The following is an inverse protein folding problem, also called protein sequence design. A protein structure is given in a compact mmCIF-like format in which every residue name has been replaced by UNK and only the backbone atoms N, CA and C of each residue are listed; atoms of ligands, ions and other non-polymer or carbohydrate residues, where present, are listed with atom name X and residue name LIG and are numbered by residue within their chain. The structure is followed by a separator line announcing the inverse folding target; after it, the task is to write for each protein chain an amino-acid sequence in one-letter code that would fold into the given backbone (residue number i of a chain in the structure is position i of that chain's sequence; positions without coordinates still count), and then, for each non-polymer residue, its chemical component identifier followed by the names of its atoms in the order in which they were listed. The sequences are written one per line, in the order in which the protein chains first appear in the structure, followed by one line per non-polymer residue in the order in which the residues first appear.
data_IF_190585245654
#
_entry.id   IF_190585245654
#
_cell.length_a   1.000
_cell.length_b   1.000
_cell.length_c   1.000
_cell.angle_alpha   90.00
_cell.angle_beta   90.00
_cell.angle_gamma   90.00
#
_symmetry.space_group_name_H-M   'P 1'
#
loop_
_entity.id
_entity.type
_entity.pdbx_description
1 polymer ?
#
# COMPACT_ATOMS: atom_id res chain seq x y z
N UNK A 1 24.58 15.62 3.05
CA UNK A 1 24.26 14.56 2.77
C UNK A 1 23.81 13.41 4.22
N UNK A 2 24.31 13.43 4.60
CA UNK A 2 24.05 12.92 6.25
C UNK A 2 22.55 12.96 6.70
N UNK A 3 22.12 14.69 6.66
CA UNK A 3 21.00 14.93 7.53
C UNK A 3 19.84 14.48 6.68
N UNK A 4 20.13 14.16 5.19
CA UNK A 4 18.94 14.15 4.51
C UNK A 4 18.63 12.56 4.62
N UNK A 5 19.84 12.05 4.90
CA UNK A 5 19.58 10.16 5.34
C UNK A 5 18.86 10.15 6.55
N UNK A 6 19.40 10.71 7.14
CA UNK A 6 18.97 10.66 8.85
C UNK A 6 16.93 11.08 9.08
N UNK A 7 16.70 11.87 7.89
CA UNK A 7 15.42 12.72 8.14
C UNK A 7 14.57 11.58 7.16
N UNK A 8 14.79 11.23 6.42
CA UNK A 8 14.15 10.12 5.50
C UNK A 8 13.20 9.24 6.22
N UNK A 9 14.52 8.43 7.52
CA UNK A 9 14.23 7.19 8.45
C UNK A 9 12.95 7.64 9.23
N UNK A 10 12.41 9.13 9.81
CA UNK A 10 11.60 9.27 10.74
C UNK A 10 9.92 9.57 10.37
N UNK A 11 10.18 9.33 8.83
CA UNK A 11 9.12 9.47 8.39
C UNK A 11 8.20 8.22 7.63
N UNK A 12 8.93 7.29 7.38
CA UNK A 12 9.00 5.93 6.65
C UNK A 12 8.68 4.48 7.53
N UNK A 13 7.98 4.10 7.79
CA UNK A 13 8.00 2.55 8.93
C UNK A 13 8.27 1.37 8.34
N UNK A 14 9.79 1.48 8.88
CA UNK A 14 9.89 -0.42 8.45
C UNK A 14 9.42 -1.42 9.09
N UNK A 15 8.68 -2.16 9.04
CA UNK A 15 8.15 -3.39 9.58
C UNK A 15 8.76 -4.08 9.93
N UNK A 16 10.10 -4.42 9.01
CA UNK A 16 11.20 -5.70 9.72
C UNK A 16 11.46 -5.09 10.47
N UNK A 17 11.89 -4.07 11.54
CA UNK A 17 12.42 -2.89 12.39
C UNK A 17 11.74 -2.50 13.80
N UNK A 18 10.62 -2.45 13.20
CA UNK A 18 9.52 -2.32 14.84
C UNK A 18 9.60 -2.81 16.00
N UNK A 19 9.26 -2.65 16.82
CA UNK A 19 9.39 -3.12 18.30
C UNK A 19 8.45 -4.41 18.28
N UNK A 20 8.61 -5.43 18.57
CA UNK A 20 7.66 -6.92 18.83
C UNK A 20 8.11 -7.99 17.33
N UNK A 21 8.44 -7.39 16.65
CA UNK A 21 9.13 -8.33 15.41
C UNK A 21 9.82 -9.63 15.72
N UNK A 22 9.60 -10.75 15.21
CA UNK A 22 10.27 -11.81 15.09
C UNK A 22 10.84 -12.46 14.11
N UNK A 23 12.34 -11.97 13.75
CA UNK A 23 13.06 -12.40 12.73
C UNK A 23 14.08 -13.80 13.16
N UNK A 24 13.74 -14.91 12.00
CA UNK A 24 14.29 -16.36 12.10
C UNK A 24 14.57 -16.52 10.76
N UNK A 25 15.84 -17.55 11.04
CA UNK A 25 16.06 -18.54 9.68
C UNK A 25 16.21 -19.85 10.06
N UNK A 26 16.09 -20.62 9.30
CA UNK A 26 16.09 -22.15 9.67
C UNK A 26 17.39 -22.64 10.30
N UNK A 27 18.44 -22.07 10.30
CA UNK A 27 20.11 -22.08 10.81
C UNK A 27 19.83 -21.22 11.83
N UNK A 28 20.05 -21.89 13.23
CA UNK A 28 20.51 -20.57 14.55
C UNK A 28 22.08 -19.28 14.09
N UNK A 29 21.52 -18.18 13.51
CA UNK A 29 22.62 -17.40 13.33
C UNK A 29 21.97 -15.94 13.68
N UNK A 30 22.87 -15.16 13.84
CA UNK A 30 22.59 -13.60 14.04
C UNK A 30 21.91 -12.98 12.90
N UNK A 31 20.89 -12.41 13.20
CA UNK A 31 19.96 -12.28 12.14
C UNK A 31 20.07 -10.56 11.28
N UNK A 32 21.33 -9.09 12.17
CA UNK A 32 21.04 -8.27 12.08
C UNK A 32 21.91 -7.53 10.90
N UNK A 33 22.58 -8.64 10.11
CA UNK A 33 23.08 -7.95 8.43
C UNK A 33 21.72 -8.12 8.07
N UNK A 34 20.49 -8.85 8.57
CA UNK A 34 19.29 -8.24 7.38
C UNK A 34 18.64 -6.95 7.52
N UNK A 35 19.08 -5.86 8.63
CA UNK A 35 18.10 -5.22 9.09
C UNK A 35 19.28 -3.88 8.55
N UNK A 36 20.36 -4.15 9.24
CA UNK A 36 21.21 -2.58 9.57
C UNK A 36 21.29 -1.66 8.27
N UNK A 37 20.64 -1.63 7.49
CA UNK A 37 20.76 -0.83 6.27
C UNK A 37 22.20 -0.62 5.39
N UNK A 38 22.75 -1.78 5.49
CA UNK A 38 24.45 -1.98 4.71
C UNK A 38 23.96 -2.82 3.57
N UNK A 39 23.91 -2.76 2.46
CA UNK A 39 23.49 -3.55 1.37
C UNK A 39 24.77 -4.61 1.32
N UNK A 40 25.92 -3.92 1.92
CA UNK A 40 27.11 -5.04 1.44
C UNK A 40 27.16 -6.18 2.58
N UNK A 41 26.55 -6.07 3.71
CA UNK A 41 26.56 -7.26 4.60
C UNK A 41 25.52 -7.82 4.34
N UNK A 42 25.87 -9.19 3.94
CA UNK A 42 24.99 -10.34 3.80
C UNK A 42 24.96 -11.50 4.29
N UNK A 43 24.41 -12.50 4.34
CA UNK A 43 24.01 -13.89 4.98
C UNK A 43 25.19 -14.77 4.49
N UNK A 44 26.42 -15.09 5.10
CA UNK A 44 27.31 -15.85 4.47
C UNK A 44 26.80 -17.35 4.89
N UNK A 45 25.75 -17.62 5.51
CA UNK A 45 25.30 -19.16 5.61
C UNK A 45 24.72 -19.86 4.25
N UNK A 46 25.52 -20.92 4.29
CA UNK A 46 24.84 -21.52 2.50
C UNK A 46 23.70 -21.82 2.81
N UNK A 47 23.50 -22.21 4.17
CA UNK A 47 22.27 -23.80 4.28
C UNK A 47 21.16 -22.82 4.83
N UNK A 48 21.47 -21.83 4.46
CA UNK A 48 20.23 -20.79 5.43
C UNK A 48 19.19 -21.07 4.25
N UNK A 49 18.06 -21.21 3.96
CA UNK A 49 17.28 -21.21 3.02
C UNK A 49 15.99 -20.61 2.97
N UNK A 50 15.42 -20.70 4.28
CA UNK A 50 14.57 -19.50 4.67
C UNK A 50 14.93 -18.79 5.77
N UNK A 51 14.05 -17.53 5.48
CA UNK A 51 14.14 -16.45 6.79
C UNK A 51 12.34 -16.29 6.94
N UNK A 52 11.71 -16.07 8.22
CA UNK A 52 10.41 -15.87 8.93
C UNK A 52 10.44 -14.99 9.20
N UNK A 53 9.62 -13.84 9.34
CA UNK A 53 9.33 -12.59 9.99
C UNK A 53 7.99 -12.89 10.46
N UNK A 54 8.27 -12.72 11.90
CA UNK A 54 6.59 -12.83 12.56
C UNK A 54 6.23 -11.34 13.25
N UNK A 55 5.37 -10.61 13.70
CA UNK A 55 4.35 -9.51 14.09
C UNK A 55 3.82 -10.06 15.29
N UNK A 56 3.96 -9.33 16.46
CA UNK A 56 2.56 -10.04 17.82
C UNK A 56 1.45 -9.21 17.05
N UNK A 57 1.19 -8.35 15.89
CA UNK A 57 0.22 -7.67 15.24
C UNK A 57 -0.47 -8.38 13.84
N UNK A 58 -1.15 -7.75 13.31
CA UNK A 58 -1.17 -8.45 11.94
C UNK A 58 -1.37 -6.50 11.41
N UNK A 59 -0.13 -6.65 10.08
CA UNK A 59 -0.16 -5.77 9.47
C UNK A 59 -0.94 -5.72 7.69
N UNK A 60 -1.32 -4.35 7.11
CA UNK A 60 -1.43 -4.18 5.95
C UNK A 60 -0.10 -3.94 5.24
N UNK A 61 0.28 -5.16 4.58
CA UNK A 61 1.51 -5.71 3.64
C UNK A 61 1.20 -4.73 2.26
N UNK A 62 1.71 -3.71 1.72
CA UNK A 62 1.77 -2.81 0.78
C UNK A 62 2.88 -3.36 -0.29
N UNK A 63 4.36 -3.53 0.21
CA UNK A 63 5.37 -3.61 -0.58
C UNK A 63 6.62 -3.99 0.02
N UNK A 64 7.75 -4.49 -0.32
CA UNK A 64 9.00 -4.48 0.16
C UNK A 64 9.76 -4.71 -0.75
N UNK A 65 11.00 -4.52 -0.38
CA UNK A 65 12.24 -4.34 -0.55
C UNK A 65 13.40 -5.57 -0.42
N UNK A 66 14.20 -5.74 -1.12
CA UNK A 66 14.94 -7.22 -0.80
C UNK A 66 16.49 -6.77 -1.70
N UNK A 67 17.62 -6.81 -1.09
CA UNK A 67 18.46 -6.78 -1.65
C UNK A 67 19.37 -8.00 -1.84
N UNK A 68 19.99 -8.00 -2.56
CA UNK A 68 20.23 -9.32 -3.09
C UNK A 68 21.33 -9.47 -3.19
N UNK A 69 22.73 -10.44 -2.78
CA UNK A 69 24.14 -10.88 -3.54
C UNK A 69 24.58 -10.34 -5.11
N UNK A 70 25.58 -10.11 -5.39
CA UNK A 70 25.49 -9.86 -7.31
C UNK A 70 25.03 -11.32 -7.65
N UNK A 71 25.85 -12.40 -7.38
CA UNK A 71 25.68 -13.59 -7.91
C UNK A 71 24.14 -14.36 -7.60
N UNK A 72 23.19 -13.81 -6.83
CA UNK A 72 22.24 -14.18 -6.56
C UNK A 72 21.28 -13.98 -7.96
N UNK A 73 20.07 -15.44 -8.31
CA UNK A 73 19.35 -15.61 -9.61
C UNK A 73 18.20 -14.89 -8.89
N UNK A 74 17.49 -14.19 -9.07
CA UNK A 74 16.32 -13.22 -9.13
C UNK A 74 14.99 -14.19 -9.08
N UNK A 75 15.64 -15.35 -10.02
CA UNK A 75 13.91 -16.31 -10.19
C UNK A 75 13.91 -17.23 -9.03
N UNK A 76 15.01 -17.62 -8.10
CA UNK A 76 14.57 -18.53 -6.94
C UNK A 76 14.08 -17.83 -5.55
N UNK A 77 13.58 -16.47 -5.66
CA UNK A 77 12.57 -15.72 -4.50
C UNK A 77 11.39 -15.89 -4.60
N UNK A 78 10.73 -16.66 -3.72
CA UNK A 78 9.70 -17.43 -3.44
C UNK A 78 9.30 -16.49 -2.00
N UNK A 79 8.39 -15.93 -1.77
CA UNK A 79 7.46 -15.10 -0.65
C UNK A 79 6.35 -15.62 -0.28
N UNK A 80 5.79 -16.24 0.91
CA UNK A 80 4.90 -16.52 1.20
C UNK A 80 4.19 -15.47 2.44
N UNK A 81 3.10 -15.40 2.85
CA UNK A 81 2.50 -14.14 3.29
C UNK A 81 0.98 -15.37 3.96
N UNK A 82 1.52 -14.90 5.61
CA UNK A 82 0.43 -15.71 6.03
C UNK A 82 -0.30 -15.02 7.09
N UNK A 83 -1.63 -15.07 7.06
CA UNK A 83 -2.74 -14.57 8.33
C UNK A 83 -2.38 -16.12 9.13
N UNK A 84 -3.21 -15.44 10.35
CA UNK A 84 -2.98 -16.01 11.76
C UNK A 84 -3.14 -17.95 11.49
N UNK A 85 -3.92 -18.04 10.76
CA UNK A 85 -4.29 -19.62 10.36
C UNK A 85 -4.65 -20.35 8.89
N UNK A 86 -4.24 -19.17 8.14
CA UNK A 86 -3.90 -19.24 6.17
C UNK A 86 -2.79 -19.03 6.07
N UNK A 87 -2.31 -19.91 5.21
CA UNK A 87 -1.38 -19.60 4.47
C UNK A 87 -1.74 -19.36 2.82
N UNK A 88 -1.55 -17.75 2.27
CA UNK A 88 -1.85 -18.23 0.58
C UNK A 88 -0.67 -17.92 0.21
N UNK A 89 -0.46 -18.19 -0.99
CA UNK A 89 0.67 -17.58 -1.65
C UNK A 89 -0.01 -16.74 -2.43
N UNK A 90 0.44 -15.70 -2.81
CA UNK A 90 -0.26 -14.46 -3.49
C UNK A 90 0.57 -13.90 -4.62
N UNK A 91 -0.26 -13.66 -5.89
CA UNK A 91 0.19 -13.03 -6.73
C UNK A 91 0.71 -11.97 -6.50
N UNK A 92 2.48 -11.53 -6.63
CA UNK A 92 2.63 -10.53 -6.13
C UNK A 92 3.75 -10.22 -7.41
N UNK A 93 3.57 -8.65 -7.67
CA UNK A 93 4.10 -7.95 -8.64
C UNK A 93 5.84 -8.34 -8.27
N UNK A 94 6.62 -8.45 -9.08
CA UNK A 94 7.56 -8.19 -8.68
C UNK A 94 8.50 -7.43 -9.74
N UNK A 95 9.41 -6.18 -9.06
CA UNK A 95 10.04 -5.44 -9.71
C UNK A 95 11.59 -5.51 -9.85
N UNK A 96 12.42 -5.34 -10.78
CA UNK A 96 14.06 -4.94 -10.63
C UNK A 96 14.15 -3.89 -10.61
N UNK A 97 15.21 -3.14 -9.59
CA UNK A 97 15.37 -1.86 -10.08
C UNK A 97 16.92 -2.13 -9.96
N UNK A 98 17.41 -0.61 -10.85
CA UNK A 98 18.52 -0.53 -11.41
C UNK A 98 19.55 -0.06 -10.12
N UNK A 99 19.93 -0.71 -9.60
CA UNK A 99 20.83 -0.45 -8.58
C UNK A 99 22.49 -1.12 -8.62
N UNK A 100 23.28 -0.77 -7.91
CA UNK A 100 24.49 -1.67 -7.95
C UNK A 100 23.74 -2.73 -7.75
N UNK A 101 23.18 -3.29 -6.82
CA UNK A 101 23.01 -4.62 -6.14
C UNK A 101 21.74 -5.07 -6.88
N UNK A 102 21.77 -6.50 -6.93
CA UNK A 102 20.03 -6.84 -7.42
C UNK A 102 19.36 -6.77 -6.23
N UNK A 103 18.39 -5.51 -6.87
CA UNK A 103 17.40 -4.94 -5.79
C UNK A 103 15.97 -5.85 -6.21
N UNK A 104 15.13 -6.70 -5.76
CA UNK A 104 13.75 -7.01 -5.74
C UNK A 104 12.77 -5.92 -4.75
N UNK A 105 12.02 -5.13 -5.64
CA UNK A 105 10.44 -4.43 -4.87
C UNK A 105 9.40 -5.70 -4.87
N UNK A 106 8.96 -5.80 -4.38
CA UNK A 106 7.72 -6.89 -4.67
C UNK A 106 6.58 -6.19 -3.99
N UNK A 107 5.29 -5.95 -4.92
CA UNK A 107 4.43 -5.23 -4.53
C UNK A 107 3.09 -6.12 -4.52
N UNK A 108 2.42 -6.69 -3.44
CA UNK A 108 1.08 -7.23 -3.20
C UNK A 108 -0.19 -6.46 -3.07
N UNK A 109 -0.97 -6.31 -3.91
CA UNK A 109 -2.59 -6.09 -3.68
C UNK A 109 -3.18 -7.22 -2.58
N UNK A 110 -3.23 -6.79 -1.44
CA UNK A 110 -3.89 -7.65 -0.39
C UNK A 110 -5.52 -7.06 0.17
N UNK A 111 -6.15 -8.26 0.25
CA UNK A 111 -7.41 -7.69 0.95
C UNK A 111 -7.45 -8.16 2.64
N UNK A 112 -6.24 -8.59 2.90
CA UNK A 112 -6.22 -9.23 4.31
C UNK A 112 -4.53 -8.59 4.97
N UNK A 113 -5.14 -8.92 6.43
CA UNK A 113 -3.66 -8.12 7.24
C UNK A 113 -3.11 -9.40 7.00
N UNK A 114 -1.24 -9.17 7.13
CA UNK A 114 -0.27 -9.98 7.26
C UNK A 114 0.36 -10.22 8.39
N UNK A 115 0.46 -11.30 9.33
CA UNK A 115 1.33 -11.55 10.22
C UNK A 115 2.58 -12.34 9.85
N UNK A 116 2.73 -12.72 9.28
CA UNK A 116 3.93 -13.57 8.94
C UNK A 116 4.74 -13.37 7.27
N UNK A 117 5.77 -13.29 6.92
CA UNK A 117 6.35 -13.28 6.05
C UNK A 117 7.37 -14.51 5.76
N UNK A 118 7.29 -15.37 5.04
CA UNK A 118 8.43 -16.43 4.89
C UNK A 118 8.96 -16.00 3.19
N UNK A 119 10.37 -15.98 3.60
CA UNK A 119 11.05 -15.72 2.17
C UNK A 119 11.51 -16.85 2.03
N UNK A 120 11.59 -17.50 1.08
CA UNK A 120 12.82 -18.85 0.19
C UNK A 120 13.81 -18.29 -0.65
N UNK A 121 14.67 -18.12 -0.33
CA UNK A 121 16.06 -17.38 -0.76
C UNK A 121 17.36 -16.90 0.20
N UNK A 122 17.07 -17.18 1.51
CA UNK A 122 17.81 -16.14 2.73
C UNK A 122 19.36 -16.51 2.42
N UNK A 123 19.95 -17.50 1.71
CA UNK A 123 21.85 -17.62 1.59
C UNK A 123 21.46 -16.77 0.62
N UNK A 124 21.18 -15.78 -0.37
CA UNK A 124 21.66 -14.60 -1.34
C UNK A 124 21.08 -13.31 -0.44
N UNK A 125 20.12 -13.84 0.46
CA UNK A 125 19.86 -12.17 1.04
C UNK A 125 20.72 -10.86 1.95
N UNK A 126 21.17 -9.94 1.31
CA UNK A 126 21.84 -8.87 2.43
C UNK A 126 20.90 -7.61 2.87
N UNK A 127 19.58 -7.39 2.54
CA UNK A 127 19.08 -6.26 3.11
C UNK A 127 17.44 -6.17 2.75
N UNK A 128 16.51 -6.20 3.99
CA UNK A 128 15.01 -6.37 3.83
C UNK A 128 14.45 -4.74 4.25
N UNK A 129 13.85 -4.59 3.42
CA UNK A 129 12.73 -3.23 3.97
C UNK A 129 11.25 -3.57 3.71
N UNK A 130 10.69 -4.07 4.66
CA UNK A 130 8.93 -3.64 4.31
C UNK A 130 8.23 -2.58 4.36
N UNK A 131 7.66 -2.29 3.87
CA UNK A 131 7.12 -0.91 4.06
C UNK A 131 5.80 -0.45 5.03
N UNK A 132 6.24 0.43 5.98
CA UNK A 132 4.63 0.25 6.97
C UNK A 132 4.03 1.41 6.60
N UNK A 133 4.37 1.84 5.89
CA UNK A 133 3.62 2.97 4.71
C UNK A 133 4.62 4.34 5.20
N UNK A 134 4.09 5.86 5.18
CA UNK A 134 4.37 7.54 5.32
C UNK A 134 3.65 7.71 6.64
N UNK A 135 4.42 8.00 7.70
CA UNK A 135 3.11 8.57 8.54
C UNK A 135 2.64 10.35 7.99
N UNK A 136 1.72 10.04 7.61
CA UNK A 136 0.90 11.34 7.03
C UNK A 136 0.70 12.45 8.31
N UNK A 137 0.38 12.14 9.72
CA UNK A 137 -0.14 12.81 10.20
C UNK A 137 1.07 13.79 10.87
N UNK A 138 2.25 13.64 11.03
CA UNK A 138 3.47 14.59 11.35
C UNK A 138 3.15 15.69 10.87
N UNK A 139 3.32 16.84 11.75
CA UNK A 139 2.97 18.39 11.40
C UNK A 139 1.70 18.60 11.00
N UNK A 140 0.84 18.16 10.40
CA UNK A 140 -0.47 18.10 9.78
C UNK A 140 -1.30 19.06 10.45
N UNK A 141 -2.17 19.80 9.78
CA UNK A 141 -3.40 20.74 10.85
C UNK A 141 -4.20 19.64 11.68
N UNK A 142 -4.24 20.51 12.85
CA UNK A 142 -4.73 19.42 13.86
C UNK A 142 -5.82 20.10 14.84
N UNK A 143 -7.09 19.75 15.03
CA UNK A 143 -8.10 21.03 15.75
C UNK A 143 -8.63 19.94 17.01
N UNK A 144 -8.89 20.38 18.18
CA UNK A 144 -9.55 19.62 19.22
C UNK A 144 -10.83 20.22 19.66
N UNK A 145 -12.11 19.92 20.61
CA UNK A 145 -13.16 19.95 20.92
C UNK A 145 -12.66 21.31 21.88
N UNK A 146 -12.03 21.01 22.61
CA UNK A 146 -11.33 22.17 23.77
C UNK A 146 -10.18 21.86 23.74
N UNK A 147 -9.33 22.82 24.65
CA UNK A 147 -7.75 22.77 25.19
C UNK A 147 -7.83 22.28 26.89
N UNK A 148 -7.16 21.41 27.32
CA UNK A 148 -6.80 21.42 28.86
C UNK A 148 -5.55 22.25 29.11
N UNK A 149 -4.93 23.21 29.73
CA UNK A 149 -4.01 23.69 29.57
C UNK A 149 -3.53 24.29 28.78
N UNK A 150 -1.58 23.98 28.78
CA UNK A 150 -0.98 23.71 27.40
C UNK A 150 -0.61 22.49 27.37
N UNK A 151 -1.92 21.90 26.87
CA UNK A 151 -1.87 20.24 26.18
C UNK A 151 -2.94 20.49 24.90
N UNK A 152 -2.01 21.29 24.06
CA UNK A 152 -2.44 22.20 22.34
C UNK A 152 -2.35 20.88 21.60
N UNK A 153 -3.48 20.93 20.20
CA UNK A 153 -3.99 20.21 19.87
C UNK A 153 -2.62 19.61 18.84
N UNK A 154 -1.62 20.50 18.37
CA UNK A 154 -0.27 20.27 17.83
C UNK A 154 0.79 19.24 18.52
N UNK A 155 0.69 19.02 19.80
CA UNK A 155 1.27 18.44 20.50
C UNK A 155 1.09 16.57 20.14
N UNK A 156 -0.14 16.34 19.58
CA UNK A 156 -0.64 15.14 18.80
C UNK A 156 0.12 14.46 17.70
N UNK A 157 0.81 15.73 16.82
CA UNK A 157 1.13 15.11 15.58
C UNK A 157 2.84 15.68 15.26
N UNK A 158 3.98 16.16 16.35
CA UNK A 158 4.88 16.75 16.57
C UNK A 158 6.03 15.80 16.37
N UNK A 159 5.38 14.71 16.65
CA UNK A 159 6.88 13.51 16.57
C UNK A 159 7.56 13.45 17.66
N UNK A 160 7.06 14.52 18.97
CA UNK A 160 8.18 13.89 19.84
C UNK A 160 6.88 13.29 20.92
N UNK A 161 7.01 12.46 21.55
CA UNK A 161 5.91 11.33 22.26
C UNK A 161 5.83 12.05 23.67
N UNK A 162 6.95 13.22 24.38
CA UNK A 162 7.06 13.73 25.63
C UNK A 162 6.18 14.95 25.70
N UNK A 163 5.77 14.83 24.47
CA UNK A 163 4.55 16.13 24.70
C UNK A 163 3.15 15.90 24.70
N UNK A 164 1.72 16.45 24.78
CA UNK A 164 0.60 15.26 24.41
C UNK A 164 -0.75 16.82 24.47
N UNK A 165 -1.36 15.84 23.99
CA UNK A 165 -2.40 16.77 23.44
C UNK A 165 -3.60 16.43 24.95
N UNK A 166 -4.54 17.27 25.13
CA UNK A 166 -5.37 16.77 26.14
C UNK A 166 -6.53 17.40 26.27
N UNK A 167 -8.16 17.14 25.87
CA UNK A 167 -9.25 18.24 25.65
C UNK A 167 -9.59 18.21 27.02
N UNK A 168 -10.41 19.69 27.06
CA UNK A 168 -11.12 19.41 28.72
C UNK A 168 -12.36 18.32 28.83
N UNK A 169 -12.47 17.89 29.78
CA UNK A 169 -13.55 17.26 30.34
C UNK A 169 -15.24 18.14 29.77
N UNK A 170 -15.69 17.04 28.57
CA UNK A 170 -16.83 17.41 28.38
C UNK A 170 -17.87 16.55 27.64
N UNK A 171 -18.78 15.73 27.10
CA UNK A 171 -19.69 15.22 26.88
C UNK A 171 -19.37 14.16 25.62
N UNK A 172 -18.31 14.86 24.61
CA UNK A 172 -18.19 14.45 23.73
C UNK A 172 -16.74 15.13 22.79
N UNK A 173 -15.53 15.29 23.67
CA UNK A 173 -14.46 15.39 23.09
C UNK A 173 -13.91 15.10 21.77
N UNK A 174 -13.15 15.55 20.80
CA UNK A 174 -12.73 14.89 20.04
C UNK A 174 -11.13 15.70 19.40
N UNK A 175 -10.24 15.04 18.83
CA UNK A 175 -9.19 15.20 18.20
C UNK A 175 -9.42 14.97 16.72
N UNK A 176 -8.88 15.63 15.87
CA UNK A 176 -9.29 15.92 14.25
C UNK A 176 -7.34 15.97 13.69
N UNK A 177 -7.36 15.59 12.91
CA UNK A 177 -6.40 15.43 12.15
C UNK A 177 -7.12 15.72 10.18
N UNK A 178 -6.34 16.59 10.40
CA UNK A 178 -6.98 17.17 8.53
C UNK A 178 -5.22 17.05 7.95
N UNK A 179 -5.64 16.03 7.01
CA UNK A 179 -4.75 15.75 5.52
C UNK A 179 -4.60 17.17 4.91
N UNK A 180 -3.75 17.19 3.94
CA UNK A 180 -3.67 18.23 2.83
C UNK A 180 -4.27 17.71 1.72
N UNK A 181 -4.23 16.48 0.98
CA UNK A 181 -4.52 16.09 0.36
C UNK A 181 -5.52 14.39 0.67
N UNK A 182 -6.40 13.88 -0.03
CA UNK A 182 -6.63 12.41 0.58
C UNK A 182 -5.64 11.46 0.30
N UNK A 183 -5.25 10.58 0.81
CA UNK A 183 -3.90 9.93 1.42
C UNK A 183 -5.17 8.15 1.24
N UNK A 184 -4.65 7.15 0.92
CA UNK A 184 -4.71 5.92 0.75
C UNK A 184 -4.14 5.39 2.35
N UNK A 185 -5.39 5.42 3.43
CA UNK A 185 -4.64 4.99 4.67
C UNK A 185 -4.81 3.55 4.82
N UNK A 186 -3.49 3.44 5.79
CA UNK A 186 -3.58 1.88 5.72
C UNK A 186 -3.76 1.56 7.71
N UNK A 187 -3.08 1.90 7.87
CA UNK A 187 -3.01 2.25 9.35
C UNK A 187 -2.96 3.42 10.39
N UNK A 188 -3.88 3.24 11.69
CA UNK A 188 -4.11 4.45 12.94
C UNK A 188 -2.91 4.26 14.00
N UNK A 189 -1.80 4.59 14.19
CA UNK A 189 -1.56 4.39 15.69
C UNK A 189 -1.73 5.59 16.26
N UNK A 190 -2.40 5.19 17.69
CA UNK A 190 -2.62 6.15 18.53
C UNK A 190 -1.67 5.98 19.89
N UNK A 191 -0.95 6.61 20.45
CA UNK A 191 0.00 6.70 21.17
C UNK A 191 -0.98 7.69 22.91
N UNK A 192 -1.49 6.80 23.49
CA UNK A 192 -1.72 6.98 24.84
C UNK A 192 -1.08 7.87 25.84
N UNK A 193 -1.29 9.04 26.74
CA UNK A 193 -0.64 9.27 27.88
C UNK A 193 -0.46 7.70 28.91
N UNK A 194 1.07 7.73 29.04
CA UNK A 194 1.46 6.53 30.47
C UNK A 194 1.49 7.83 31.62
N UNK A 195 0.51 7.44 32.57
CA UNK A 195 -0.01 7.98 33.96
C UNK A 195 1.04 7.79 35.04
N UNK A 196 2.45 7.64 35.59
CA UNK A 196 2.99 7.40 36.33
C UNK A 196 2.25 6.97 37.89
N UNK A 197 0.86 7.09 38.00
CA UNK A 197 0.48 6.97 39.11
C UNK A 197 -1.08 6.05 38.94
N UNK A 198 -0.97 5.11 40.20
CA UNK A 198 -2.35 4.61 40.04
C UNK A 198 -3.79 4.76 39.35
N UNK A 199 -3.87 5.97 39.44
CA UNK A 199 -5.38 6.24 38.69
C UNK A 199 -4.77 6.31 37.45
N UNK A 200 -5.32 5.12 36.27
CA UNK A 200 -6.13 4.60 35.80
C UNK A 200 -7.29 5.25 34.76
N UNK A 201 -7.39 6.93 35.30
CA UNK A 201 -8.50 7.10 35.04
C UNK A 201 -8.75 8.51 33.92
N UNK A 202 -7.65 8.61 33.23
CA UNK A 202 -7.34 10.31 31.98
C UNK A 202 -7.07 9.21 31.10
N UNK A 203 -7.08 7.72 30.91
CA UNK A 203 -6.31 6.89 29.78
C UNK A 203 -7.69 7.10 28.62
N UNK A 204 -7.57 6.71 27.07
CA UNK A 204 -8.75 6.84 26.09
C UNK A 204 -8.70 5.28 25.79
N UNK A 205 -10.24 5.33 26.11
CA UNK A 205 -10.46 4.15 26.32
C UNK A 205 -12.45 3.93 25.46
N UNK A 206 -12.72 3.09 25.32
CA UNK A 206 -14.07 3.09 24.08
C UNK A 206 -14.00 4.12 23.49
N UNK A 207 -12.92 4.70 23.09
CA UNK A 207 -12.94 5.68 21.51
C UNK A 207 -13.48 5.42 20.62
N UNK A 208 -14.13 6.06 19.66
CA UNK A 208 -14.34 5.79 18.43
C UNK A 208 -13.33 6.79 16.98
N UNK A 209 -12.71 5.99 16.52
CA UNK A 209 -12.07 6.17 15.36
C UNK A 209 -12.49 6.58 14.03
N UNK A 210 -12.94 7.31 13.53
CA UNK A 210 -13.87 7.67 12.54
C UNK A 210 -12.69 8.52 10.69
N UNK A 211 -12.52 7.90 9.98
CA UNK A 211 -11.84 8.53 8.43
C UNK A 211 -12.98 8.77 7.77
N UNK A 212 -13.04 10.16 7.28
CA UNK A 212 -14.16 10.94 6.32
C UNK A 212 -13.13 11.39 5.05
N UNK A 213 -13.63 11.20 4.13
CA UNK A 213 -13.46 11.82 2.62
C UNK A 213 -13.51 13.55 2.42
N UNK A 214 -12.76 14.10 1.48
CA UNK A 214 -12.99 15.71 1.30
C UNK A 214 -14.30 15.60 1.29
N UNK A 215 -15.57 14.96 0.50
CA UNK A 215 -16.98 15.40 1.14
C UNK A 215 -17.50 15.23 2.54
N UNK A 216 -16.62 15.02 3.06
CA UNK A 216 -16.78 14.50 4.88
C UNK A 216 -17.77 13.31 5.09
N UNK A 217 -18.08 12.70 3.31
CA UNK A 217 -18.63 10.99 3.82
C UNK A 217 -17.59 10.32 4.68
N UNK A 218 -17.96 9.39 5.31
CA UNK A 218 -17.63 8.23 6.24
C UNK A 218 -17.22 7.20 5.57
N UNK A 219 -15.79 6.79 5.07
CA UNK A 219 -15.13 5.94 4.49
C UNK A 219 -14.62 4.74 5.53
N UNK A 220 -14.24 5.09 6.63
CA UNK A 220 -14.34 4.23 8.03
C UNK A 220 -14.61 4.64 9.46
N UNK A 221 -14.83 3.60 9.97
CA UNK A 221 -15.18 3.37 11.84
C UNK A 221 -14.58 2.50 12.46
N UNK A 222 -14.16 2.69 13.62
CA UNK A 222 -13.66 1.73 14.44
C UNK A 222 -14.24 2.05 15.31
N UNK A 223 -14.77 1.80 16.51
CA UNK A 223 -14.89 1.78 17.87
C UNK A 223 -14.15 0.48 18.79
N UNK A 224 -13.12 1.25 19.47
CA UNK A 224 -12.72 0.26 20.98
C UNK A 224 -13.13 -0.15 21.83
N UNK A 225 -13.24 -1.35 22.05
CA UNK A 225 -13.98 -2.85 22.65
C UNK A 225 -12.88 -2.70 24.09
N UNK A 226 -11.86 -2.58 23.84
CA UNK A 226 -11.01 -2.69 24.76
C UNK A 226 -11.43 -2.65 26.62
N UNK A 227 -11.05 -3.63 27.50
CA UNK A 227 -11.70 -3.51 28.88
C UNK A 227 -10.79 -2.62 29.98
N UNK A 228 -9.66 -2.77 29.29
CA UNK A 228 -8.37 -2.11 30.16
C UNK A 228 -8.31 -1.14 28.82
N UNK A 229 -7.79 0.14 29.31
CA UNK A 229 -6.66 0.74 28.65
C UNK A 229 -5.24 0.33 28.07
N UNK A 230 -5.19 0.72 26.99
CA UNK A 230 -4.05 0.36 26.02
C UNK A 230 -3.38 1.42 26.16
N UNK A 231 -1.57 1.68 26.41
CA UNK A 231 -0.59 2.50 25.84
C UNK A 231 -0.31 3.01 24.50
N UNK A 232 -0.63 1.79 23.68
CA UNK A 232 -0.75 2.44 22.22
C UNK A 232 -2.30 1.34 21.03
N UNK A 233 -3.08 2.12 20.90
CA UNK A 233 -3.46 1.59 19.76
C UNK A 233 -3.35 1.50 18.47
N UNK A 234 -3.61 0.53 17.96
CA UNK A 234 -3.45 -0.03 16.08
C UNK A 234 -4.33 -0.90 15.76
N UNK A 235 -4.87 0.68 14.32
CA UNK A 235 -6.20 0.24 14.28
C UNK A 235 -5.61 -0.02 12.69
N UNK A 236 -6.06 -1.35 12.02
CA UNK A 236 -5.89 -1.34 10.38
C UNK A 236 -7.24 -0.78 9.36
N UNK A 237 -6.97 -0.07 8.36
CA UNK A 237 -8.15 0.72 7.66
C UNK A 237 -7.92 -0.32 6.36
N UNK A 238 -6.98 -0.80 5.88
CA UNK A 238 -7.31 -1.07 4.65
C UNK A 238 -7.14 -0.48 3.48
N UNK A 239 -5.95 0.62 3.25
CA UNK A 239 -6.06 1.39 2.16
C UNK A 239 -6.79 2.02 1.52
N UNK A 240 -8.18 2.77 2.86
CA UNK A 240 -9.14 3.90 2.45
C UNK A 240 -8.50 4.79 2.18
N UNK A 241 -9.22 5.76 1.21
CA UNK A 241 -8.55 7.19 0.77
C UNK A 241 -9.53 7.76 1.61
N UNK A 242 -8.97 9.03 2.31
CA UNK A 242 -9.50 9.40 2.92
C UNK A 242 -8.34 11.00 3.53
N UNK A 243 -9.19 12.12 4.17
CA UNK A 243 -8.13 13.12 3.80
C UNK A 243 -8.73 13.95 5.98
N UNK A 244 -9.82 13.26 6.55
CA UNK A 244 -9.71 13.69 8.17
C UNK A 244 -9.85 12.44 8.72
N UNK A 245 -9.04 12.39 9.80
CA UNK A 245 -9.42 11.64 10.51
C UNK A 245 -9.89 11.76 11.86
N UNK A 246 -11.02 11.59 13.23
CA UNK A 246 -11.42 12.02 14.25
C UNK A 246 -11.04 10.77 14.77
N UNK A 247 -10.38 11.62 16.56
CA UNK A 247 -10.95 10.45 17.56
C UNK A 247 -11.58 11.04 18.63
N UNK A 248 -12.60 10.37 19.03
CA UNK A 248 -13.78 10.72 19.74
C UNK A 248 -13.83 10.08 20.91
N UNK A 249 -13.33 10.22 21.73
CA UNK A 249 -13.65 10.02 23.69
C UNK A 249 -14.92 9.26 23.73
N UNK A 250 -15.47 8.03 23.86
CA UNK A 250 -17.01 8.33 24.26
C UNK A 250 -17.24 7.42 25.79
N UNK A 251 -16.30 7.26 26.58
CA UNK A 251 -16.55 7.08 27.63
C UNK A 251 -16.78 8.00 28.65
N UNK A 252 -18.55 7.68 29.02
CA UNK A 252 -18.71 8.58 30.30
C UNK A 252 -19.22 7.62 31.23
N UNK A 253 -18.49 7.81 32.38
CA UNK A 253 -18.66 7.39 33.69
C UNK A 253 -19.72 8.42 34.50
N UNK A 254 -19.99 7.58 35.71
CA UNK A 254 -21.28 8.29 36.44
C UNK A 254 -20.38 10.11 37.05
N UNK A 255 -19.93 9.93 37.82
CA UNK A 255 -19.02 11.07 37.77
C UNK A 255 -18.06 12.17 36.70
N UNK A 256 -17.75 11.48 35.53
CA UNK A 256 -17.09 12.60 34.72
C UNK A 256 -17.05 11.92 33.16
N UNK A 257 -16.90 13.57 32.82
CA UNK A 257 -17.52 13.26 31.37
C UNK A 257 -15.93 13.11 30.59
N UNK A 258 -15.91 12.32 29.54
CA UNK A 258 -14.47 11.78 28.57
C UNK A 258 -13.94 13.01 28.39
N UNK A 259 -12.30 12.53 28.35
CA UNK A 259 -11.32 13.12 27.52
C UNK A 259 -10.55 12.74 26.18
N UNK A 260 -10.23 13.16 25.66
CA UNK A 260 -9.13 12.59 24.40
C UNK A 260 -7.60 13.36 25.05
N UNK A 261 -7.06 12.36 25.48
CA UNK A 261 -5.94 12.54 25.98
C UNK A 261 -4.63 11.57 25.16
N UNK A 262 -3.94 12.23 24.61
CA UNK A 262 -2.96 11.64 23.50
C UNK A 262 -1.71 11.95 23.36
N UNK A 263 -0.96 10.98 23.47
CA UNK A 263 0.69 11.70 22.98
C UNK A 263 1.25 12.21 21.51
N UNK A 264 1.05 11.06 21.06
CA UNK A 264 0.77 11.02 19.21
C UNK A 264 -0.23 10.12 18.68
N UNK A 265 -0.48 11.11 17.32
CA UNK A 265 -1.91 10.29 16.19
C UNK A 265 -0.45 10.01 15.27
N UNK A 266 -0.61 8.75 14.32
CA UNK A 266 0.29 8.15 13.28
C UNK A 266 -0.90 8.05 12.26
N UNK A 267 -0.55 8.30 11.30
CA UNK A 267 -1.89 7.75 10.01
C UNK A 267 -0.86 7.40 9.21
N UNK A 268 -0.40 5.95 8.73
CA UNK A 268 0.33 5.42 7.73
C UNK A 268 -0.30 4.81 7.06
N UNK A 269 -0.09 5.50 5.48
CA UNK A 269 -0.40 4.90 4.28
C UNK A 269 0.66 5.03 2.65
N UNK A 270 0.32 5.08 1.96
CA UNK A 270 0.46 5.49 0.67
C UNK A 270 0.59 5.99 0.06
N UNK A 271 1.48 6.58 -0.72
CA UNK A 271 1.44 7.95 -1.91
C UNK A 271 0.31 7.61 -2.60
N UNK A 272 -0.60 8.24 -3.43
CA UNK A 272 -1.46 7.87 -4.92
C UNK A 272 -0.79 7.63 -5.83
N UNK A 273 -0.93 6.21 -6.91
CA UNK A 273 -0.46 5.90 -7.95
C UNK A 273 0.06 7.39 -8.58
N UNK A 274 1.42 7.53 -8.96
CA UNK A 274 2.07 8.77 -9.63
C UNK A 274 2.11 9.95 -8.84
N UNK A 275 2.41 9.71 -7.44
CA UNK A 275 2.69 10.16 -6.62
C UNK A 275 4.04 9.79 -5.87
N UNK A 276 5.54 10.30 -5.09
CA UNK A 276 6.24 9.90 -4.51
C UNK A 276 6.55 11.05 -3.68
N UNK A 277 7.38 10.64 -2.53
CA UNK A 277 8.01 11.28 -1.78
C UNK A 277 7.30 11.35 -0.18
N UNK A 278 8.16 11.84 0.36
CA UNK A 278 7.53 12.09 2.32
C UNK A 278 6.35 12.72 2.36
N UNK A 279 6.33 13.65 1.48
CA UNK A 279 4.48 14.59 1.33
C UNK A 279 3.57 14.11 0.45
N UNK A 280 3.95 13.25 -0.54
CA UNK A 280 3.54 12.91 -1.50
C UNK A 280 2.77 13.99 -2.42
N UNK A 281 4.13 14.82 -2.71
CA UNK A 281 3.72 16.21 -3.44
C UNK A 281 4.46 16.02 -4.89
N UNK A 282 5.59 14.91 -4.63
CA UNK A 282 6.52 15.36 -6.16
C UNK A 282 5.60 13.68 -7.52
N UNK A 283 5.82 14.21 -8.53
CA UNK A 283 4.88 13.36 -9.38
C UNK A 283 6.04 12.47 -9.91
N UNK A 284 5.37 11.74 -10.27
CA UNK A 284 6.66 10.45 -11.09
C UNK A 284 6.80 11.02 -12.29
N UNK A 285 8.21 10.24 -13.07
CA UNK A 285 8.47 10.87 -13.90
C UNK A 285 7.74 10.66 -15.35
N UNK A 286 7.63 11.53 -16.61
CA UNK A 286 6.63 11.07 -17.78
C UNK A 286 6.97 9.70 -18.49
N UNK A 287 7.79 8.79 -18.11
CA UNK A 287 7.87 7.11 -18.78
C UNK A 287 7.16 6.41 -17.70
N UNK A 288 6.44 6.97 -16.50
CA UNK A 288 6.08 6.08 -15.73
C UNK A 288 5.37 6.66 -15.05
N UNK A 289 4.23 7.48 -15.52
CA UNK A 289 3.35 8.49 -14.88
C UNK A 289 2.57 7.91 -13.80
N UNK A 290 2.59 6.47 -13.96
CA UNK A 290 0.98 6.30 -12.63
C UNK A 290 2.36 5.38 -11.37
N UNK A 291 3.38 4.59 -11.95
CA UNK A 291 4.31 4.06 -10.97
C UNK A 291 5.48 4.38 -11.23
N UNK A 292 6.08 4.61 -10.04
CA UNK A 292 7.55 5.01 -9.37
C UNK A 292 7.67 4.43 -7.98
N UNK A 293 9.17 4.13 -7.66
CA UNK A 293 9.35 4.31 -6.33
C UNK A 293 9.23 5.16 -5.34
N UNK A 294 8.66 4.87 -3.98
CA UNK A 294 7.46 6.47 -3.28
C UNK A 294 8.94 6.89 -2.61
N UNK A 295 10.21 6.49 -2.90
CA UNK A 295 11.33 6.54 -2.11
C UNK A 295 12.35 7.81 -2.65
N UNK A 296 12.35 8.12 -4.17
CA UNK A 296 13.06 8.83 -4.92
C UNK A 296 12.21 8.47 -6.48
N UNK A 297 11.24 8.18 -6.75
CA UNK A 297 10.51 8.49 -7.76
C UNK A 297 11.19 8.12 -8.72
N UNK A 298 12.37 7.35 -9.05
CA UNK A 298 12.76 6.23 -9.72
C UNK A 298 11.68 5.29 -10.92
N UNK A 299 11.31 5.09 -12.14
CA UNK A 299 10.22 4.43 -12.70
C UNK A 299 10.62 2.59 -11.96
N UNK A 300 9.72 2.11 -11.74
CA UNK A 300 10.01 0.42 -11.60
C UNK A 300 9.97 0.21 -13.24
N UNK A 301 11.58 -0.35 -13.92
CA UNK A 301 11.59 -1.01 -14.91
C UNK A 301 10.50 -2.40 -15.03
N UNK A 302 9.81 -2.69 -15.77
CA UNK A 302 9.06 -4.17 -16.03
C UNK A 302 10.25 -4.95 -16.68
N UNK A 303 11.35 -5.40 -16.14
CA UNK A 303 12.22 -6.08 -16.78
C UNK A 303 11.20 -7.50 -16.85
N UNK A 304 10.65 -7.91 -17.74
CA UNK A 304 10.25 -8.95 -18.68
C UNK A 304 10.14 -8.42 -20.26
N UNK A 305 10.57 -7.67 -20.68
CA UNK A 305 10.37 -7.37 -22.12
C UNK A 305 11.60 -8.00 -22.07
N UNK A 306 12.34 -8.76 -21.73
CA UNK A 306 13.08 -9.83 -22.85
C UNK A 306 12.57 -11.24 -23.15
N UNK A 307 11.50 -11.46 -22.69
CA UNK A 307 10.39 -12.35 -23.40
C UNK A 307 9.25 -11.96 -23.77
N UNK A 308 8.98 -10.79 -24.15
CA UNK A 308 7.88 -10.33 -24.51
C UNK A 308 8.03 -9.51 -25.87
N UNK A 309 9.61 -10.00 -26.81
CA UNK A 309 9.70 -9.57 -27.61
C UNK A 309 9.20 -10.42 -29.08
N UNK A 310 8.22 -10.16 -29.37
CA UNK A 310 7.59 -11.03 -30.32
C UNK A 310 7.72 -10.48 -31.46
N UNK A 311 9.43 -10.03 -32.02
CA UNK A 311 9.45 -10.28 -33.58
C UNK A 311 9.03 -10.82 -34.57
N UNK A 312 7.63 -10.74 -35.47
CA UNK A 312 6.95 -11.31 -35.80
C UNK A 312 8.10 -11.90 -37.19
N UNK A 313 8.09 -13.30 -37.16
CA UNK A 313 8.50 -13.91 -38.50
C UNK A 313 7.40 -15.23 -38.18
N UNK A 314 6.44 -14.84 -38.96
CA UNK A 314 5.44 -16.43 -39.45
C UNK A 314 4.13 -16.29 -38.85
N UNK A 315 3.16 -15.75 -39.88
CA UNK A 315 1.54 -16.11 -39.49
C UNK A 315 1.28 -17.58 -39.67
N UNK A 316 1.06 -17.83 -38.18
CA UNK A 316 0.15 -19.02 -37.98
C UNK A 316 1.09 -19.70 -37.14
N UNK A 317 2.04 -19.22 -35.73
CA UNK A 317 2.50 -19.51 -34.55
C UNK A 317 1.54 -19.14 -33.31
N UNK A 318 1.00 -20.30 -32.78
CA UNK A 318 0.32 -20.37 -31.37
C UNK A 318 1.20 -19.59 -30.48
N UNK A 319 0.56 -18.51 -29.71
CA UNK A 319 1.59 -17.97 -28.94
C UNK A 319 2.30 -18.54 -27.78
N UNK A 320 3.29 -18.78 -26.97
CA UNK A 320 2.99 -19.42 -25.57
C UNK A 320 2.31 -19.22 -24.44
N UNK A 321 1.86 -19.65 -24.01
CA UNK A 321 1.51 -19.98 -22.54
C UNK A 321 2.07 -18.03 -21.86
N UNK A 322 3.21 -17.94 -21.82
CA UNK A 322 3.60 -16.90 -21.36
C UNK A 322 4.00 -15.48 -21.95
N UNK A 323 3.85 -15.66 -23.39
CA UNK A 323 3.67 -14.45 -24.18
C UNK A 323 2.21 -13.94 -24.12
N UNK A 324 1.09 -15.24 -23.77
CA UNK A 324 -0.20 -14.64 -23.49
C UNK A 324 -0.37 -14.08 -22.74
N UNK A 325 0.15 -14.62 -21.23
CA UNK A 325 0.66 -13.99 -19.88
C UNK A 325 0.54 -12.45 -19.91
N UNK A 326 2.12 -11.80 -21.10
CA UNK A 326 2.49 -10.97 -21.12
C UNK A 326 1.49 -9.79 -21.59
N UNK A 327 0.72 -10.44 -22.50
CA UNK A 327 0.12 -9.31 -23.93
C UNK A 327 -1.44 -9.55 -22.61
N UNK A 328 -2.01 -10.10 -21.95
CA UNK A 328 -3.04 -9.60 -20.70
C UNK A 328 -2.08 -8.25 -20.19
N UNK A 329 -1.49 -8.56 -19.56
CA UNK A 329 -0.70 -7.02 -18.57
C UNK A 329 -0.58 -6.45 -19.30
N UNK A 330 -0.08 -5.97 -20.42
CA UNK A 330 0.04 -5.02 -21.04
C UNK A 330 -1.16 -4.09 -21.37
N UNK A 331 -1.99 -4.82 -21.78
CA UNK A 331 -3.38 -4.65 -22.37
C UNK A 331 -4.24 -4.33 -21.25
N UNK A 332 -3.95 -4.41 -19.50
CA UNK A 332 -4.53 -4.12 -18.34
C UNK A 332 -3.77 -2.62 -18.22
N UNK A 333 -2.40 -2.98 -18.60
CA UNK A 333 -1.86 -1.16 -18.17
C UNK A 333 -2.14 -0.45 -19.28
N UNK A 334 -2.75 -0.72 -20.54
CA UNK A 334 -2.92 0.35 -21.85
C UNK A 334 -4.56 0.68 -21.44
N UNK A 335 -5.20 0.09 -20.70
CA UNK A 335 -6.88 -0.24 -20.33
C UNK A 335 -6.35 1.18 -19.04
N UNK A 336 -6.26 0.87 -18.34
CA UNK A 336 -5.64 1.71 -17.12
C UNK A 336 -5.60 3.67 -17.29
N UNK A 337 -4.20 3.48 -18.22
CA UNK A 337 -3.60 4.35 -18.90
C UNK A 337 -5.10 5.01 -19.43
N UNK A 338 -6.10 4.64 -20.24
CA UNK A 338 -6.65 5.14 -21.27
C UNK A 338 -8.03 5.45 -20.07
N UNK A 339 -8.17 4.69 -19.25
CA UNK A 339 -9.11 4.87 -18.86
C UNK A 339 -9.28 6.07 -17.55
N UNK A 340 -7.78 6.62 -17.05
CA UNK A 340 -7.15 7.53 -16.35
C UNK A 340 -7.04 9.08 -17.27
N UNK A 341 -7.36 8.92 -18.67
CA UNK A 341 -7.23 9.97 -19.60
C UNK A 341 -8.51 9.96 -20.53
N UNK A 342 -9.70 9.64 -20.02
CA UNK A 342 -11.00 9.52 -21.15
C UNK A 342 -11.66 11.32 -20.92
N UNK A 343 -11.02 12.29 -21.84
CA UNK A 343 -11.59 12.81 -22.42
C UNK A 343 -11.43 12.35 -24.04
N UNK A 344 -12.12 11.29 -24.26
CA UNK A 344 -11.96 10.54 -25.46
C UNK A 344 -12.86 11.48 -26.72
N UNK A 345 -12.89 11.97 -27.27
CA UNK A 345 -13.35 12.21 -28.77
C UNK A 345 -12.67 11.59 -30.01
N UNK A 346 -11.69 11.20 -29.89
CA UNK A 346 -10.70 10.42 -31.02
C UNK A 346 -11.53 9.03 -31.18
N UNK A 347 -12.35 8.67 -32.40
CA UNK A 347 -12.66 7.23 -32.49
C UNK A 347 -11.87 6.44 -32.90
N UNK A 348 -10.68 7.13 -33.51
CA UNK A 348 -9.71 6.12 -34.06
C UNK A 348 -8.71 5.91 -33.40
N UNK A 349 -8.43 5.83 -31.49
CA UNK A 349 -8.23 5.52 -31.06
C UNK A 349 -8.97 4.00 -30.29
N UNK A 350 -10.42 4.30 -30.58
CA UNK A 350 -11.25 3.21 -29.91
C UNK A 350 -10.79 2.13 -31.04
N UNK A 351 -10.97 2.22 -32.23
CA UNK A 351 -11.21 1.30 -32.79
C UNK A 351 -9.19 0.18 -33.17
N UNK A 352 -8.46 1.17 -32.67
CA UNK A 352 -6.97 0.75 -32.71
C UNK A 352 -7.17 -0.33 -31.28
N UNK A 353 -8.20 -0.17 -30.47
CA UNK A 353 -8.23 -1.10 -29.06
C UNK A 353 -8.82 -2.09 -29.13
N UNK A 354 -10.08 -1.83 -30.35
CA UNK A 354 -11.16 -2.85 -30.62
C UNK A 354 -10.15 -4.10 -31.51
N UNK A 355 -9.32 -3.62 -32.22
CA UNK A 355 -8.38 -4.52 -33.25
C UNK A 355 -7.29 -5.29 -32.71
N UNK A 356 -6.87 -4.60 -31.91
CA UNK A 356 -5.56 -5.17 -30.53
C UNK A 356 -6.51 -6.16 -30.02
N UNK A 357 -7.72 -6.05 -29.57
CA UNK A 357 -7.83 -6.67 -28.68
C UNK A 357 -8.62 -8.31 -29.75
N UNK A 358 -9.17 -8.12 -30.66
CA UNK A 358 -9.57 -9.06 -31.52
C UNK A 358 -8.32 -9.96 -31.74
N UNK A 359 -7.63 -9.41 -32.12
CA UNK A 359 -6.51 -9.84 -32.20
C UNK A 359 -5.67 -10.84 -31.19
N UNK A 360 -6.57 -10.52 -30.01
CA UNK A 360 -5.73 -11.45 -28.39
C UNK A 360 -6.49 -12.52 -28.37
N UNK A 361 -7.89 -11.87 -28.90
CA UNK A 361 -9.29 -13.28 -28.25
C UNK A 361 -8.62 -13.86 -29.82
N UNK A 362 -8.83 -13.90 -31.08
CA UNK A 362 -8.05 -14.80 -31.89
C UNK A 362 -6.52 -15.77 -31.69
N UNK A 363 -5.93 -15.03 -30.88
CA UNK A 363 -5.12 -16.00 -30.63
C UNK A 363 -5.05 -16.82 -28.81
N UNK A 364 -6.46 -16.86 -28.61
CA UNK A 364 -6.45 -17.52 -27.28
C UNK A 364 -6.14 -16.69 -25.62
N UNK A 365 -5.88 -15.48 -25.68
CA UNK A 365 -5.61 -14.90 -24.54
C UNK A 365 -6.94 -14.65 -23.86
N UNK A 366 -7.18 -15.03 -22.72
CA UNK A 366 -8.28 -14.70 -21.95
C UNK A 366 -8.23 -13.10 -21.39
N UNK A 367 -8.79 -12.46 -21.36
CA UNK A 367 -9.55 -11.31 -21.02
C UNK A 367 -10.19 -11.41 -19.88
N UNK A 368 -9.85 -10.78 -18.85
CA UNK A 368 -10.40 -10.51 -17.75
C UNK A 368 -12.15 -9.89 -17.60
N UNK A 369 -12.74 -10.45 -17.09
CA UNK A 369 -14.27 -10.27 -17.27
C UNK A 369 -14.20 -8.51 -17.20
N UNK A 370 -13.68 -7.87 -16.09
CA UNK A 370 -13.51 -6.25 -15.68
C UNK A 370 -13.23 -5.69 -17.16
N UNK A 371 -11.91 -5.97 -17.75
CA UNK A 371 -11.65 -5.25 -18.57
C UNK A 371 -12.95 -5.69 -19.86
N UNK A 372 -13.75 -6.42 -20.26
CA UNK A 372 -14.97 -7.20 -20.49
C UNK A 372 -15.50 -5.95 -20.83
N UNK A 373 -16.17 -5.75 -19.46
CA UNK A 373 -17.11 -5.05 -18.84
C UNK A 373 -16.66 -3.47 -19.30
N UNK A 374 -15.51 -2.85 -19.15
CA UNK A 374 -15.16 -1.67 -19.19
C UNK A 374 -15.47 -1.55 -20.63
N UNK A 375 -15.20 -2.56 -21.82
CA UNK A 375 -14.99 -2.48 -23.00
C UNK A 375 -16.60 -2.23 -23.32
N UNK A 376 -17.25 -2.91 -22.97
CA UNK A 376 -19.29 -2.96 -23.35
C UNK A 376 -19.41 -2.05 -22.76
N UNK A 377 -19.26 -1.35 -21.42
CA UNK A 377 -19.61 0.08 -20.98
C UNK A 377 -19.25 1.00 -22.25
N UNK A 378 -17.54 0.84 -22.60
CA UNK A 378 -16.93 1.95 -23.10
C UNK A 378 -17.78 2.08 -25.18
N UNK A 379 -18.38 0.92 -25.81
CA UNK A 379 -19.08 0.42 -26.35
C UNK A 379 -20.58 0.91 -26.45
N UNK A 380 -21.53 0.84 -25.90
CA UNK A 380 -22.53 1.09 -24.99
C UNK A 380 -22.61 2.82 -24.63
N UNK A 381 -21.85 3.53 -24.22
CA UNK A 381 -21.82 4.98 -24.16
C UNK A 381 -21.45 5.37 -25.91
N UNK A 382 -21.35 4.44 -26.62
CA UNK A 382 -20.82 5.13 -28.11
C UNK A 382 -22.08 5.07 -29.15
N UNK A 383 -22.69 3.61 -28.73
CA UNK A 383 -23.79 3.41 -29.39
C UNK A 383 -25.05 3.94 -29.86
N UNK A 384 -25.19 4.76 -28.15
CA UNK A 384 -26.18 5.98 -28.27
C UNK A 384 -25.81 7.32 -28.39
N UNK A 385 -24.78 7.52 -29.35
CA UNK A 385 -24.11 8.72 -29.86
C UNK A 385 -23.85 8.49 -31.14
N UNK A 386 -23.96 7.47 -31.92
CA UNK A 386 -23.92 7.30 -33.23
C UNK A 386 -24.97 7.06 -34.26
N UNK A 387 -25.70 8.12 -34.57
CA UNK A 387 -26.50 7.67 -36.01
C UNK A 387 -26.42 7.59 -37.13
N UNK A 388 -25.30 6.18 -37.06
CA UNK A 388 -24.55 5.91 -38.40
C UNK A 388 -25.31 5.10 -38.85
N UNK A 389 -25.88 4.33 -39.30
CA UNK A 389 -26.87 3.48 -40.23
C UNK A 389 -25.99 2.43 -40.46
N UNK A 390 -24.12 2.53 -41.05
CA UNK A 390 -23.10 1.46 -41.08
C UNK A 390 -22.70 0.84 -39.80
N UNK A 391 -23.15 1.59 -38.53
CA UNK A 391 -22.35 0.84 -37.65
C UNK A 391 -23.23 -0.24 -36.63
N UNK A 392 -23.05 -1.56 -37.18
CA UNK A 392 -24.01 -2.55 -36.79
C UNK A 392 -22.92 -3.45 -35.50
N UNK A 393 -23.19 -3.18 -34.39
CA UNK A 393 -22.52 -4.17 -33.40
C UNK A 393 -23.69 -5.62 -33.34
N UNK A 394 -23.26 -6.52 -34.04
CA UNK A 394 -23.42 -7.69 -33.76
C UNK A 394 -22.86 -8.36 -32.75
N UNK A 395 -24.28 -8.61 -31.68
CA UNK A 395 -24.14 -9.00 -30.62
C UNK A 395 -24.15 -10.59 -30.37
N UNK A 396 -24.35 -10.97 -31.32
CA UNK A 396 -23.75 -12.51 -31.19
C UNK A 396 -22.31 -12.99 -31.39
N UNK A 397 -21.30 -12.21 -31.75
CA UNK A 397 -20.14 -12.16 -31.57
C UNK A 397 -19.31 -12.65 -30.68
N UNK A 398 -19.87 -11.58 -29.37
CA UNK A 398 -19.46 -12.02 -28.44
C UNK A 398 -19.66 -13.08 -27.22
N UNK A 399 -21.11 -13.80 -27.18
CA UNK A 399 -21.66 -14.49 -26.29
C UNK A 399 -21.05 -15.88 -26.58
N UNK A 400 -20.66 -16.16 -27.91
CA UNK A 400 -20.39 -17.48 -28.10
C UNK A 400 -18.79 -18.51 -28.24
N UNK A 401 -18.24 -17.17 -28.01
CA UNK A 401 -16.57 -17.49 -27.92
C UNK A 401 -16.01 -17.95 -26.28
N UNK A 402 -17.06 -17.48 -25.46
CA UNK A 402 -16.78 -16.51 -23.83
C UNK A 402 -16.91 -17.92 -22.95
N UNK A 403 -17.97 -18.95 -23.26
CA UNK A 403 -17.86 -20.30 -22.46
C UNK A 403 -16.86 -21.10 -22.15
#
# INVERSE_FOLDING_TARGET
MVLKKVLKFIFTEDLATIDGVKITTNVKQNIQWLTDRDHQTCNNDRNSHTVTIVWDAEYWFTWMRIVLKQSAHLKSIDIQLNQHFTSQMLNCSKFILNTSNPTLEIHCSLEFFVRQITITAAADLCDIYISGGVNFALKQMVAMSSVAKNYYATNAVDGDLNTASITRREKRPYLLVTLPEPRLVNRVVLHCRKYNDQTLRDYLKYFELKGLDENNCTQFSYKDNNTAPLYIYTVGIAGKKMNKIFVYATEVTKTRDPTVTLREVEIYGECLPGTWGLSCNQSCPTKCPVSCTQEDGLCNLLREESECNVKGKGEGRELSPQQKLCAASQLETLFHKNALSLNVTDIKSIASVADTMEHFVDNGVKVSKNVTNSIVDILSAFGNKASDPDFIIDDTTFDGRFK
#
